data_IF_449622035459
#
_entry.id   IF_449622035459
#
_cell.length_a   1.000
_cell.length_b   1.000
_cell.length_c   1.000
_cell.angle_alpha   90.00
_cell.angle_beta   90.00
_cell.angle_gamma   90.00
#
_symmetry.space_group_name_H-M   'P 1'
#
loop_
_entity.id
_entity.type
_entity.pdbx_description
1 polymer ?
#
# COMPACT_ATOMS: atom_id res chain seq x y z
N UNK A 1 4.05 -20.18 3.49
CA UNK A 1 2.66 -20.63 4.47
C UNK A 1 1.72 -20.01 3.56
N UNK A 2 0.52 -20.92 2.93
CA UNK A 2 -0.89 -20.93 2.56
C UNK A 2 -1.91 -19.66 2.80
N UNK A 3 -2.19 -18.99 2.44
CA UNK A 3 -3.43 -18.05 2.71
C UNK A 3 -4.36 -18.97 1.95
N UNK A 4 -5.69 -18.48 2.14
CA UNK A 4 -6.99 -18.46 1.65
C UNK A 4 -7.77 -17.03 1.37
N UNK A 5 -7.86 -16.31 0.82
CA UNK A 5 -8.75 -15.17 0.24
C UNK A 5 -10.46 -15.99 -0.01
N UNK A 6 -10.98 -15.63 0.98
CA UNK A 6 -12.41 -15.66 0.47
C UNK A 6 -12.83 -14.26 0.36
N UNK A 7 -13.88 -14.03 -0.80
CA UNK A 7 -14.26 -13.02 -1.38
C UNK A 7 -15.47 -13.43 -1.84
N UNK A 8 -17.00 -13.12 -1.74
CA UNK A 8 -18.09 -13.19 -2.21
C UNK A 8 -18.10 -14.68 -2.67
N UNK A 9 -17.62 -15.74 -2.06
CA UNK A 9 -18.27 -17.10 -1.81
C UNK A 9 -16.45 -17.91 -3.22
N UNK A 10 -15.93 -16.82 -3.71
CA UNK A 10 -14.77 -16.96 -4.18
C UNK A 10 -13.50 -17.14 -3.28
N UNK A 11 -12.71 -18.89 -3.66
CA UNK A 11 -11.59 -18.92 -2.78
C UNK A 11 -10.49 -18.77 -3.91
N UNK A 12 -9.54 -17.88 -3.26
CA UNK A 12 -8.23 -17.74 -3.87
C UNK A 12 -6.47 -18.02 -3.02
N UNK A 13 -6.05 -18.40 -3.42
CA UNK A 13 -4.57 -19.08 -2.55
C UNK A 13 -3.60 -18.18 -3.25
N UNK A 14 -3.10 -17.66 -1.61
CA UNK A 14 -1.63 -17.11 -2.10
C UNK A 14 -0.42 -17.84 -1.57
N UNK A 15 0.43 -18.45 -2.41
CA UNK A 15 1.08 -19.58 -1.48
C UNK A 15 2.75 -17.96 -1.15
N UNK A 16 2.61 -17.14 -1.42
CA UNK A 16 3.93 -16.11 -1.48
C UNK A 16 3.33 -15.96 0.50
N UNK A 17 4.38 -15.27 1.26
CA UNK A 17 4.74 -14.78 2.92
C UNK A 17 4.52 -13.76 2.18
N UNK A 18 3.18 -13.23 3.16
CA UNK A 18 2.94 -12.05 3.32
C UNK A 18 3.63 -11.05 4.84
N UNK A 19 4.85 -10.53 4.42
CA UNK A 19 5.95 -9.85 5.67
C UNK A 19 5.10 -8.41 5.47
N UNK A 20 4.47 -7.90 4.54
CA UNK A 20 4.55 -6.51 4.62
C UNK A 20 2.86 -5.79 3.89
N UNK A 21 2.08 -5.45 4.27
CA UNK A 21 0.74 -5.00 3.75
C UNK A 21 0.85 -3.36 4.26
N UNK A 22 -0.39 -3.16 3.11
CA UNK A 22 -0.90 -1.30 3.02
C UNK A 22 -1.33 -0.92 4.26
N UNK A 23 -1.27 -1.38 5.49
CA UNK A 23 -1.64 -0.98 6.79
C UNK A 23 -0.05 -0.69 7.50
N UNK A 24 0.73 -1.88 7.54
CA UNK A 24 2.39 -1.42 7.63
C UNK A 24 2.69 0.20 7.01
N UNK A 25 2.31 0.64 6.03
CA UNK A 25 2.84 1.82 5.70
C UNK A 25 2.10 2.52 6.79
N UNK A 26 1.60 2.87 7.57
CA UNK A 26 1.04 3.80 8.12
C UNK A 26 2.20 3.46 9.75
N UNK A 27 2.89 2.71 9.36
CA UNK A 27 3.41 2.72 11.04
C UNK A 27 5.01 2.52 10.77
N UNK A 28 5.45 2.02 9.19
CA UNK A 28 7.05 1.83 9.03
C UNK A 28 7.27 2.43 7.27
N UNK A 29 8.03 2.41 7.25
CA UNK A 29 8.72 2.98 6.14
C UNK A 29 9.16 1.80 4.73
N UNK A 30 8.58 1.13 3.79
CA UNK A 30 9.02 0.15 2.70
C UNK A 30 10.01 0.33 1.87
N UNK A 31 11.14 0.56 3.01
CA UNK A 31 12.38 0.53 2.12
C UNK A 31 12.77 -0.70 1.68
N UNK A 32 13.44 -0.65 0.32
CA UNK A 32 13.94 -1.74 -0.95
C UNK A 32 12.71 -2.77 -0.75
N UNK A 33 11.20 -2.59 -0.59
CA UNK A 33 9.64 -3.30 -1.20
C UNK A 33 9.41 -2.56 -2.71
N UNK A 34 9.24 -3.66 -3.10
CA UNK A 34 8.31 -3.40 -4.61
C UNK A 34 6.77 -3.78 -4.87
N UNK A 35 6.75 -4.28 -3.74
CA UNK A 35 5.20 -4.71 -3.49
C UNK A 35 4.88 -4.74 -1.94
N UNK A 36 3.42 -4.74 -1.63
CA UNK A 36 2.83 -4.94 -0.26
C UNK A 36 1.50 -5.43 -0.63
N UNK A 37 1.19 -6.27 0.46
CA UNK A 37 0.04 -6.69 0.22
C UNK A 37 -1.38 -5.81 0.58
N UNK A 38 -2.61 -6.15 0.03
CA UNK A 38 -3.70 -5.23 0.35
C UNK A 38 -4.73 -6.33 0.31
N UNK A 39 -5.09 -5.96 1.89
CA UNK A 39 -5.85 -7.08 2.48
C UNK A 39 -7.50 -6.74 1.35
N UNK A 40 -7.63 -5.26 1.28
CA UNK A 40 -9.12 -4.93 0.62
C UNK A 40 -9.18 -5.68 -0.39
N UNK A 41 -7.98 -5.87 -1.76
CA UNK A 41 -8.44 -6.25 -2.76
C UNK A 41 -7.31 -8.12 -2.58
N UNK A 42 -7.29 -8.43 -1.83
CA UNK A 42 -6.34 -9.61 -1.84
C UNK A 42 -5.19 -10.18 -3.11
N UNK A 43 -4.35 -8.60 -2.68
CA UNK A 43 -3.47 -8.93 -3.55
C UNK A 43 -2.38 -8.05 -3.64
N UNK A 44 -0.93 -8.52 -3.86
CA UNK A 44 0.37 -7.42 -3.97
C UNK A 44 -0.05 -6.42 -5.08
N UNK A 45 0.02 -5.47 -4.35
CA UNK A 45 -0.15 -4.00 -4.90
C UNK A 45 1.21 -3.76 -4.93
N UNK A 46 1.65 -3.10 -6.31
CA UNK A 46 3.03 -2.38 -7.08
C UNK A 46 3.08 -1.23 -5.56
N UNK A 47 4.03 -1.01 -5.17
CA UNK A 47 4.42 0.36 -4.40
C UNK A 47 6.33 0.44 -4.90
N UNK A 48 6.55 2.04 -5.50
CA UNK A 48 7.40 2.73 -5.99
C UNK A 48 7.96 3.85 -5.45
N UNK A 49 9.48 3.71 -4.95
CA UNK A 49 10.19 4.83 -4.41
C UNK A 49 10.00 5.85 -5.38
N UNK A 50 9.49 7.26 -4.87
CA UNK A 50 10.01 8.09 -5.79
C UNK A 50 11.13 9.05 -5.13
N UNK A 51 11.92 8.51 -4.10
CA UNK A 51 13.10 9.26 -3.69
C UNK A 51 12.66 9.88 -2.62
N UNK A 52 13.81 10.72 -1.57
CA UNK A 52 13.18 11.40 -0.49
C UNK A 52 12.39 10.89 0.47
N UNK A 53 12.68 10.09 1.00
CA UNK A 53 11.02 9.02 1.31
C UNK A 53 10.04 9.07 0.80
N UNK A 54 9.52 9.37 -0.74
CA UNK A 54 8.16 9.27 -1.09
C UNK A 54 8.31 7.79 -1.71
N UNK A 55 7.24 7.65 -1.70
CA UNK A 55 6.52 6.21 -2.31
C UNK A 55 5.27 6.31 -2.88
N UNK A 56 5.11 5.70 -3.90
CA UNK A 56 3.69 5.62 -5.17
C UNK A 56 3.42 4.08 -4.63
N UNK A 57 2.15 4.15 -4.07
CA UNK A 57 0.98 3.24 -4.05
C UNK A 57 0.30 3.15 -5.81
N UNK A 58 0.02 1.79 -6.28
CA UNK A 58 -0.88 1.43 -7.21
C UNK A 58 -1.89 0.97 -6.96
N UNK A 59 -2.92 1.15 -7.44
CA UNK A 59 -4.02 0.67 -6.97
C UNK A 59 -4.91 -0.30 -7.89
N UNK A 60 -5.43 -0.93 -8.11
CA UNK A 60 -6.27 -1.63 -9.14
C UNK A 60 -6.94 -1.06 -10.59
N UNK A 61 -7.36 0.10 -10.09
CA UNK A 61 -8.46 1.30 -10.53
C UNK A 61 -7.35 2.04 -11.51
N UNK A 62 -6.02 1.71 -11.72
CA UNK A 62 -5.40 2.72 -12.05
C UNK A 62 -5.29 4.10 -11.70
N UNK A 63 -5.86 4.41 -10.57
CA UNK A 63 -5.59 5.23 -8.95
C UNK A 63 -4.01 5.12 -8.31
N UNK A 64 -3.23 5.87 -8.05
CA UNK A 64 -2.43 6.05 -7.04
C UNK A 64 -2.31 6.55 -5.75
N UNK A 65 -2.02 6.24 -4.81
CA UNK A 65 -1.59 7.03 -3.31
C UNK A 65 -0.22 7.41 -3.24
N UNK A 66 -0.12 8.27 -2.69
CA UNK A 66 1.64 8.85 -2.33
C UNK A 66 1.95 8.79 -0.79
N UNK A 67 2.46 8.05 -0.49
CA UNK A 67 2.90 8.39 1.58
C UNK A 67 4.52 8.56 1.17
N UNK A 68 4.64 9.64 2.33
CA UNK A 68 5.79 10.44 2.24
C UNK A 68 6.40 10.29 3.51
N UNK A 69 7.67 9.93 4.06
CA UNK A 69 8.12 9.60 5.06
C UNK A 69 9.30 10.82 5.37
N UNK A 70 9.27 11.49 6.44
CA UNK A 70 10.71 11.79 6.90
C UNK A 70 11.48 11.00 8.30
N UNK A 71 12.48 10.58 8.36
CA UNK A 71 13.24 9.64 9.16
C UNK A 71 12.80 8.71 9.60
N UNK A 72 12.26 7.88 8.59
CA UNK A 72 11.65 6.91 8.77
C UNK A 72 9.68 7.11 9.42
N UNK A 73 9.25 8.24 9.86
CA UNK A 73 7.98 8.57 10.39
C UNK A 73 6.83 8.84 9.16
N UNK A 74 6.00 8.57 9.55
CA UNK A 74 4.94 9.16 8.04
C UNK A 74 4.72 9.97 8.52
N UNK A 75 4.41 10.88 7.34
CA UNK A 75 4.12 12.92 7.72
C UNK A 75 3.16 12.77 6.96
N UNK A 76 3.03 12.18 5.56
CA UNK A 76 1.85 12.20 5.01
C UNK A 76 1.26 11.17 3.71
N UNK A 77 0.32 11.28 3.57
CA UNK A 77 -0.97 10.65 2.72
C UNK A 77 -1.70 11.43 1.90
N UNK A 78 -0.90 10.94 0.70
CA UNK A 78 -1.75 11.50 -0.51
C UNK A 78 -2.71 10.73 -1.09
N UNK A 79 -4.17 11.01 -1.55
CA UNK A 79 -4.99 9.60 -2.19
C UNK A 79 -5.67 10.59 -2.93
N UNK A 80 -5.35 10.03 -4.47
CA UNK A 80 -6.25 10.59 -5.44
C UNK A 80 -7.87 9.85 -5.39
N UNK A 81 -8.28 10.86 -5.86
CA UNK A 81 -10.16 10.26 -6.05
C UNK A 81 -10.52 10.77 -7.40
N UNK A 82 -11.83 10.78 -7.27
CA UNK A 82 -11.88 10.96 -9.58
C UNK A 82 -12.53 12.26 -8.83
N UNK A 83 -13.10 13.02 -7.71
CA UNK A 83 -13.45 14.66 -7.90
C UNK A 83 -12.23 15.60 -6.95
N UNK A 84 -11.34 14.75 -6.56
CA UNK A 84 -10.05 15.53 -6.42
C UNK A 84 -9.13 14.69 -5.46
N UNK A 85 -8.23 15.41 -4.74
CA UNK A 85 -7.03 14.98 -3.84
C UNK A 85 -7.42 14.93 -2.29
N UNK A 86 -7.30 14.05 -1.29
CA UNK A 86 -7.38 14.12 0.00
C UNK A 86 -5.66 13.85 0.34
N UNK A 87 -5.28 14.60 1.57
CA UNK A 87 -4.21 14.94 2.15
C UNK A 87 -4.23 14.74 3.56
N UNK A 88 -3.54 13.51 4.30
CA UNK A 88 -3.65 13.31 5.60
C UNK A 88 -2.35 13.68 5.39
N UNK A 89 -2.21 14.57 6.60
CA UNK A 89 -0.95 14.85 7.22
C UNK A 89 -0.76 15.09 9.01
N UNK A 90 0.51 14.73 9.24
CA UNK A 90 0.36 14.59 10.41
C UNK A 90 0.95 15.46 11.44
N UNK A 91 1.03 16.52 12.02
CA UNK A 91 0.91 17.95 12.57
C UNK A 91 2.27 17.60 13.86
#
# INVERSE_FOLDING_TARGET
SKYKIVKNGVISVISSNINYSIVDLYFKEPKGLNTVFSNTHGAFLIIKPLGKGDYELQLPDGKTNIFRYLNGKLMQVEAKMMVGKVIFQRK
#
